data_IF_624791731253
#
_entry.id   IF_624791731253
#
_cell.length_a   1.000
_cell.length_b   1.000
_cell.length_c   1.000
_cell.angle_alpha   90.00
_cell.angle_beta   90.00
_cell.angle_gamma   90.00
#
_symmetry.space_group_name_H-M   'P 1'
#
loop_
_entity.id
_entity.type
_entity.pdbx_description
1 polymer ?
#
# COMPACT_ATOMS: atom_id res chain seq x y z
N UNK A 1 10.08 16.72 24.22
CA UNK A 1 9.64 15.90 24.06
C UNK A 1 9.04 16.41 22.86
N UNK A 2 7.85 17.36 22.97
CA UNK A 2 6.92 18.04 22.11
C UNK A 2 8.29 17.96 20.29
N UNK A 3 9.10 18.54 20.63
CA UNK A 3 10.00 18.35 19.55
C UNK A 3 10.04 16.72 19.02
N UNK A 4 10.48 15.67 19.55
CA UNK A 4 9.77 14.56 18.73
C UNK A 4 9.04 14.11 18.30
N UNK A 5 7.83 14.40 18.75
CA UNK A 5 6.61 14.19 17.94
C UNK A 5 6.14 14.55 16.53
N UNK A 6 6.87 15.72 16.56
CA UNK A 6 7.25 16.52 15.34
C UNK A 6 8.16 16.12 14.45
N UNK A 7 8.91 15.44 14.54
CA UNK A 7 10.26 14.93 13.51
C UNK A 7 9.69 13.08 12.78
N UNK A 8 8.70 13.35 13.07
CA UNK A 8 7.86 11.34 12.65
C UNK A 8 6.15 11.88 12.18
N UNK A 9 6.12 12.87 11.33
CA UNK A 9 4.82 13.15 11.34
C UNK A 9 4.27 12.38 10.15
N UNK A 10 3.07 11.54 10.93
CA UNK A 10 2.68 10.67 9.91
C UNK A 10 1.80 10.76 8.60
N UNK A 11 2.71 10.86 7.64
CA UNK A 11 2.71 11.50 6.29
C UNK A 11 2.85 10.29 5.14
N UNK A 12 3.02 9.15 5.68
CA UNK A 12 3.03 7.96 4.53
C UNK A 12 1.99 7.36 4.45
N UNK A 13 1.66 6.97 3.23
CA UNK A 13 0.22 6.28 2.75
C UNK A 13 1.32 4.88 1.79
N UNK A 14 0.64 4.04 2.45
CA UNK A 14 0.88 2.70 1.89
C UNK A 14 0.27 2.61 0.73
N UNK A 15 -0.02 2.35 -0.17
CA UNK A 15 -0.77 1.53 -0.72
C UNK A 15 -0.80 -0.09 -1.13
N UNK A 16 -1.83 -0.92 -1.19
CA UNK A 16 -1.50 -2.52 -1.00
C UNK A 16 -2.38 -2.67 -1.97
N UNK A 17 -1.75 -3.62 -2.68
CA UNK A 17 -2.29 -4.80 -3.37
C UNK A 17 -2.21 -6.13 -3.07
N UNK A 18 -3.03 -6.85 -3.12
CA UNK A 18 -2.87 -8.26 -2.30
C UNK A 18 -4.01 -8.94 -2.96
N UNK A 19 -3.57 -10.82 -2.78
CA UNK A 19 -4.51 -11.26 -3.54
C UNK A 19 -5.63 -11.72 -2.55
N UNK A 20 -6.89 -12.33 -2.82
CA UNK A 20 -7.81 -12.71 -2.05
C UNK A 20 -7.00 -13.36 -0.14
N UNK A 21 -7.09 -13.43 1.11
CA UNK A 21 -6.96 -14.46 1.60
C UNK A 21 -5.51 -14.51 1.92
N UNK A 22 -4.65 -13.32 1.55
CA UNK A 22 -3.07 -13.16 2.38
C UNK A 22 -3.54 -12.84 3.61
N UNK A 23 -2.50 -13.10 4.59
CA UNK A 23 -2.88 -13.02 5.99
C UNK A 23 -2.39 -11.66 6.22
N UNK A 24 -2.76 -11.58 7.14
CA UNK A 24 -2.45 -10.10 8.66
C UNK A 24 -0.58 -10.24 8.38
N UNK A 25 -0.34 -11.50 9.07
CA UNK A 25 1.51 -11.59 8.96
C UNK A 25 2.27 -11.44 7.33
N UNK A 26 1.23 -11.90 6.33
CA UNK A 26 2.24 -11.77 4.91
C UNK A 26 2.58 -9.96 4.19
N UNK A 27 0.82 -9.49 4.69
CA UNK A 27 0.95 -8.03 4.79
C UNK A 27 1.83 -7.37 5.42
N UNK A 28 1.94 -7.79 6.83
CA UNK A 28 2.94 -6.80 7.46
C UNK A 28 4.15 -7.15 6.87
N UNK A 29 4.31 -8.39 6.73
CA UNK A 29 5.40 -8.63 5.94
C UNK A 29 6.45 -7.96 4.96
N UNK A 30 5.56 -7.63 4.36
CA UNK A 30 5.54 -7.00 3.09
C UNK A 30 5.89 -5.40 3.26
N UNK A 31 4.83 -5.20 4.27
CA UNK A 31 5.14 -3.43 4.57
C UNK A 31 6.56 -3.52 4.91
N UNK A 32 6.75 -4.10 6.34
CA UNK A 32 8.04 -4.46 6.97
C UNK A 32 9.09 -4.15 5.98
N UNK A 33 9.59 -5.39 5.06
CA UNK A 33 10.63 -5.70 4.11
C UNK A 33 10.80 -4.14 3.23
N UNK A 34 9.99 -3.43 2.66
CA UNK A 34 9.53 -2.67 1.83
C UNK A 34 10.28 -1.43 2.21
N UNK A 35 10.14 -1.31 3.83
CA UNK A 35 10.42 0.13 4.73
C UNK A 35 11.62 -0.34 5.03
N UNK A 36 12.04 -1.37 5.49
CA UNK A 36 13.84 -1.83 5.98
C UNK A 36 14.16 -1.44 4.52
N UNK A 37 14.36 -1.86 3.13
CA UNK A 37 14.85 -1.61 2.10
C UNK A 37 15.05 -0.18 1.44
N UNK A 38 13.85 0.53 1.65
CA UNK A 38 13.92 2.11 1.37
C UNK A 38 14.36 2.77 2.33
N UNK A 39 15.09 2.23 3.86
CA UNK A 39 15.27 2.87 5.31
C UNK A 39 14.18 3.92 5.45
N UNK A 40 13.15 3.67 5.07
CA UNK A 40 11.69 4.66 5.78
C UNK A 40 10.93 3.93 7.21
N UNK A 41 10.72 4.74 7.86
CA UNK A 41 10.24 4.63 9.26
C UNK A 41 8.61 3.96 9.34
N UNK A 42 8.60 3.21 9.50
CA UNK A 42 7.26 2.58 10.19
C UNK A 42 6.10 3.37 10.73
N UNK A 43 6.47 4.79 11.68
CA UNK A 43 6.72 5.16 12.46
C UNK A 43 5.61 6.43 11.46
N UNK A 44 6.01 6.75 10.49
CA UNK A 44 5.71 7.98 9.62
C UNK A 44 4.19 7.10 8.95
N UNK A 45 4.16 5.81 9.21
CA UNK A 45 2.72 5.93 8.40
C UNK A 45 1.70 6.51 8.91
N UNK A 46 0.90 6.81 8.18
CA UNK A 46 -0.44 7.93 8.21
C UNK A 46 -1.54 6.34 7.85
N UNK A 47 -1.52 5.41 7.47
CA UNK A 47 -2.16 4.33 7.39
C UNK A 47 -2.09 3.48 5.82
N UNK A 48 -2.86 2.79 5.17
CA UNK A 48 -2.98 1.74 4.43
C UNK A 48 -3.83 2.30 3.27
N UNK A 49 -3.90 1.83 2.07
CA UNK A 49 -4.68 2.24 1.20
C UNK A 49 -5.13 1.19 0.23
N UNK A 50 -6.22 0.83 -0.50
CA UNK A 50 -6.05 0.06 -1.09
C UNK A 50 -7.59 0.00 -2.34
N UNK A 51 -7.72 -0.66 -3.27
CA UNK A 51 -8.92 -0.91 -3.40
C UNK A 51 -10.46 -1.04 -2.49
N UNK A 52 -11.71 -0.61 -3.19
CA UNK A 52 -12.36 -0.93 -2.38
C UNK A 52 -13.05 -3.24 -2.07
N UNK A 53 -12.71 -3.39 -2.95
CA UNK A 53 -12.84 -5.03 -3.05
C UNK A 53 -12.06 -5.40 -1.52
N UNK A 54 -11.15 -4.75 -1.62
CA UNK A 54 -10.08 -5.96 -0.33
C UNK A 54 -11.07 -5.28 1.15
N UNK A 55 -12.21 -4.05 1.18
CA UNK A 55 -12.57 -3.70 2.62
C UNK A 55 -12.68 -4.58 3.82
N UNK A 56 -13.49 -6.00 2.68
CA UNK A 56 -13.13 -7.54 3.67
C UNK A 56 -12.18 -8.25 3.86
N UNK A 57 -10.87 -7.79 3.58
CA UNK A 57 -9.73 -8.69 3.82
C UNK A 57 -9.11 -8.75 5.47
N UNK A 58 -9.97 -9.43 5.88
CA UNK A 58 -9.32 -9.52 7.41
C UNK A 58 -7.87 -9.20 7.83
N UNK A 59 -7.09 -9.99 7.05
CA UNK A 59 -5.57 -9.38 7.63
C UNK A 59 -5.45 -8.07 7.13
N UNK A 60 -5.98 -8.01 6.70
CA UNK A 60 -5.65 -6.08 5.85
C UNK A 60 -6.41 -4.88 7.16
N UNK A 61 -7.59 -5.20 7.54
CA UNK A 61 -8.12 -4.79 8.57
C UNK A 61 -7.65 -5.09 9.91
N UNK A 62 -7.19 -5.83 10.24
CA UNK A 62 -6.45 -6.51 11.24
C UNK A 62 -5.59 -5.35 11.54
N UNK A 63 -4.55 -5.87 10.44
CA UNK A 63 -3.46 -5.19 10.92
C UNK A 63 -3.57 -3.65 11.09
N UNK A 64 -4.34 -3.21 10.37
CA UNK A 64 -4.47 -1.26 10.24
C UNK A 64 -5.49 -1.16 11.65
N UNK A 65 -6.11 -2.35 12.39
CA UNK A 65 -6.80 -2.11 13.75
C UNK A 65 -5.49 -1.82 14.68
N UNK A 66 -4.61 -2.98 14.72
CA UNK A 66 -3.33 -3.03 16.07
C UNK A 66 -2.68 -2.17 15.53
N UNK A 67 -2.12 -1.49 14.66
CA UNK A 67 -1.23 -0.45 14.13
C UNK A 67 -1.49 1.04 14.85
N UNK A 68 -3.05 1.04 14.41
CA UNK A 68 -3.87 2.38 14.47
C UNK A 68 -3.60 2.80 13.26
N UNK A 69 -3.47 1.92 12.55
CA UNK A 69 -3.24 3.33 11.04
C UNK A 69 -4.88 3.23 10.38
N UNK A 70 -5.03 4.50 9.64
CA UNK A 70 -6.49 4.77 8.98
C UNK A 70 -5.89 3.42 7.47
N UNK A 71 -7.48 3.08 7.36
CA UNK A 71 -8.01 1.96 5.90
C UNK A 71 -8.82 3.13 5.10
N UNK A 72 -8.25 3.39 3.78
CA UNK A 72 -8.88 4.07 2.84
C UNK A 72 -9.00 2.90 1.56
N UNK A 73 -9.90 3.00 1.36
CA UNK A 73 -10.17 2.35 0.25
C UNK A 73 -11.16 3.14 -1.19
N UNK A 74 -10.74 2.64 -2.14
CA UNK A 74 -11.54 3.48 -3.55
C UNK A 74 -11.92 2.64 -4.35
N UNK A 75 -13.14 2.90 -4.58
CA UNK A 75 -13.43 1.97 -5.97
C UNK A 75 -12.61 1.81 -7.49
N UNK A 76 -12.64 0.85 -8.06
CA UNK A 76 -11.78 1.03 -9.63
C UNK A 76 -11.33 2.01 -10.16
N UNK A 77 -13.19 2.47 -10.56
CA UNK A 77 -13.20 3.67 -10.86
C UNK A 77 -12.11 4.94 -10.35
N UNK A 78 -12.44 5.42 -9.64
CA UNK A 78 -11.47 6.16 -8.92
C UNK A 78 -10.02 5.78 -9.38
N UNK A 79 -10.03 4.84 -9.16
CA UNK A 79 -8.40 4.32 -9.11
C UNK A 79 -7.80 4.53 -10.41
N UNK A 80 -8.83 4.24 -11.50
CA UNK A 80 -7.97 4.19 -13.02
C UNK A 80 -7.75 6.12 -13.24
N UNK A 81 -8.37 6.57 -12.39
CA UNK A 81 -8.51 7.88 -13.60
C UNK A 81 -6.70 8.66 -12.71
N UNK A 82 -6.03 8.19 -11.62
CA UNK A 82 -5.15 8.03 -11.23
C UNK A 82 -3.62 7.53 -12.06
N UNK A 83 -3.04 8.74 -12.26
CA UNK A 83 -1.72 8.53 -13.29
C UNK A 83 -0.62 8.00 -12.35
N UNK A 84 0.07 6.80 -13.07
CA UNK A 84 0.53 5.81 -12.14
C UNK A 84 1.99 5.58 -13.22
N UNK A 85 3.18 5.69 -12.68
CA UNK A 85 4.23 5.58 -13.08
C UNK A 85 4.70 4.14 -13.76
N UNK A 86 4.23 3.15 -13.50
CA UNK A 86 3.97 1.38 -13.39
C UNK A 86 2.52 1.11 -13.97
N UNK A 87 1.73 1.66 -15.04
CA UNK A 87 1.09 0.50 -15.52
C UNK A 87 1.01 -0.76 -15.93
N UNK A 88 0.48 -1.73 -15.48
CA UNK A 88 0.76 -3.23 -16.26
C UNK A 88 0.35 -2.89 -17.64
N UNK A 89 1.86 -3.07 -18.30
CA UNK A 89 1.56 -3.08 -19.56
C UNK A 89 0.59 -4.09 -20.12
N UNK A 90 0.45 -5.73 -19.82
CA UNK A 90 -0.73 -6.75 -19.97
C UNK A 90 -2.30 -6.00 -20.35
N UNK A 91 -2.37 -5.01 -19.40
CA UNK A 91 -3.72 -4.91 -18.98
C UNK A 91 -4.07 -4.22 -20.37
N UNK A 92 -3.33 -3.47 -21.14
CA UNK A 92 -4.34 -2.70 -21.92
C UNK A 92 -5.21 -3.61 -22.91
N UNK A 93 -5.29 -4.48 -22.68
CA UNK A 93 -5.60 -5.84 -23.64
C UNK A 93 -6.76 -5.84 -23.31
N UNK A 94 -7.56 -5.96 -21.40
CA UNK A 94 -8.50 -6.12 -21.15
C UNK A 94 -8.65 -4.95 -20.57
N UNK A 95 -8.46 -4.39 -19.45
CA UNK A 95 -8.63 -3.69 -18.86
C UNK A 95 -7.38 -2.45 -18.15
N UNK A 96 -7.62 -1.52 -18.75
CA UNK A 96 -6.52 -0.18 -18.56
C UNK A 96 -6.39 0.25 -17.28
N UNK A 97 -5.84 -1.00 -16.22
CA UNK A 97 -6.00 -1.05 -14.67
C UNK A 97 -4.82 -0.25 -14.10
N UNK A 98 -4.31 0.88 -13.51
CA UNK A 98 -3.30 0.59 -13.02
C UNK A 98 -3.03 0.24 -12.21
N UNK A 99 -1.97 -0.20 -11.75
CA UNK A 99 -1.50 -0.58 -9.78
C UNK A 99 -2.40 -0.52 -8.88
N UNK A 100 -2.91 -1.50 -8.76
CA UNK A 100 -3.77 -0.87 -7.54
C UNK A 100 -2.66 0.03 -6.13
N UNK A 101 -1.77 -0.93 -6.04
CA UNK A 101 -1.39 -0.45 -5.01
C UNK A 101 -0.74 1.01 -5.00
N UNK A 102 -0.01 1.27 -6.62
CA UNK A 102 0.38 2.96 -6.76
C UNK A 102 -0.75 3.90 -6.81
N UNK A 103 -1.69 2.97 -7.33
CA UNK A 103 -3.16 4.29 -7.54
C UNK A 103 -3.69 5.04 -6.24
N UNK A 104 -3.34 3.54 -5.20
CA UNK A 104 -4.23 3.97 -4.19
C UNK A 104 -3.79 4.88 -3.15
N UNK A 105 -2.33 4.51 -3.41
CA UNK A 105 -0.88 5.00 -2.74
C UNK A 105 -1.32 6.85 -2.37
N UNK A 106 -1.05 6.71 -4.17
CA UNK A 106 -1.22 8.70 -4.78
C UNK A 106 -2.61 9.23 -4.38
N UNK A 107 -3.47 8.82 -4.44
CA UNK A 107 -4.75 8.87 -4.23
C UNK A 107 -5.12 9.20 -2.78
N UNK A 108 -4.73 8.62 -1.96
CA UNK A 108 -4.99 8.65 0.03
C UNK A 108 -3.79 9.60 -0.15
N UNK A 109 -2.75 10.01 0.01
CA UNK A 109 -1.55 11.03 0.17
C UNK A 109 -2.03 11.94 -0.74
N UNK A 110 -2.84 11.79 -1.67
CA UNK A 110 -3.54 13.15 -2.79
C UNK A 110 -2.26 14.09 -3.04
N UNK A 111 -1.41 13.07 -3.91
CA UNK A 111 0.17 13.76 -4.46
C UNK A 111 0.15 12.73 -5.72
N UNK A 112 0.83 13.87 -6.22
CA UNK A 112 1.25 12.84 -8.33
C UNK A 112 2.47 11.97 -8.08
N UNK A 113 3.51 12.20 -7.09
CA UNK A 113 4.69 10.90 -7.59
C UNK A 113 4.70 10.28 -5.55
N UNK A 114 5.10 9.09 -6.28
CA UNK A 114 5.31 8.05 -5.38
C UNK A 114 6.88 8.44 -4.75
N UNK A 115 6.89 7.91 -3.52
CA UNK A 115 8.18 8.05 -2.90
C UNK A 115 8.77 6.84 -3.04
N UNK A 116 7.61 6.05 -3.00
CA UNK A 116 8.60 4.07 -3.51
C UNK A 116 7.60 4.08 -4.71
N UNK A 117 8.20 3.61 -5.90
CA UNK A 117 6.97 2.73 -6.53
C UNK A 117 6.60 0.98 -6.63
N UNK A 118 6.06 0.67 -7.09
CA UNK A 118 5.50 -0.74 -6.90
C UNK A 118 6.74 -1.61 -6.46
N UNK A 119 6.33 -2.20 -5.14
CA UNK A 119 7.34 -3.13 -4.89
C UNK A 119 6.83 -4.09 -4.82
N UNK A 120 6.75 -6.08 -5.45
CA UNK A 120 6.29 -6.64 -5.73
C UNK A 120 6.57 -7.88 -4.03
N UNK A 121 6.25 -8.38 -2.92
CA UNK A 121 6.98 -9.31 -2.11
C UNK A 121 5.84 -10.36 -1.99
N UNK A 122 7.31 -11.68 -2.04
CA UNK A 122 6.26 -12.80 -2.26
C UNK A 122 7.22 -13.50 -1.34
N UNK A 123 6.45 -14.66 -0.19
CA UNK A 123 7.18 -15.59 0.74
C UNK A 123 8.13 -16.02 0.21
N UNK A 124 8.78 -15.95 1.38
CA UNK A 124 10.36 -17.10 1.10
C UNK A 124 9.88 -18.27 1.46
N UNK A 125 9.04 -18.54 2.08
CA UNK A 125 8.17 -19.20 2.74
C UNK A 125 7.95 -20.48 1.41
N UNK A 126 8.16 -21.91 1.22
CA UNK A 126 7.83 -22.77 -0.06
C UNK A 126 6.38 -23.16 0.38
N UNK A 127 5.45 -23.10 1.07
CA UNK A 127 3.95 -23.53 0.90
C UNK A 127 3.21 -22.58 1.17
N UNK A 128 3.32 -21.32 1.63
CA UNK A 128 3.19 -19.63 1.49
C UNK A 128 2.61 -19.34 0.40
N UNK A 129 1.39 -19.48 -0.31
CA UNK A 129 1.04 -18.49 -1.70
C UNK A 129 0.70 -17.49 -1.51
N UNK A 130 0.67 -16.87 -2.50
CA UNK A 130 0.02 -15.18 -2.46
C UNK A 130 1.56 -14.13 -2.43
N UNK A 131 1.05 -13.10 -3.26
CA UNK A 131 1.88 -12.25 -3.03
C UNK A 131 1.56 -10.76 -2.93
N UNK A 132 2.32 -9.73 -2.18
CA UNK A 132 1.65 -8.53 -2.11
C UNK A 132 2.49 -7.71 -2.28
N UNK A 133 1.62 -6.41 -3.10
CA UNK A 133 2.17 -5.61 -4.08
C UNK A 133 2.29 -3.98 -2.79
N UNK A 134 3.28 -3.62 -3.14
CA UNK A 134 3.93 -2.01 -1.64
C UNK A 134 3.90 -0.88 -2.83
N UNK A 135 3.04 0.12 -2.25
CA UNK A 135 3.74 1.26 -3.14
C UNK A 135 3.55 2.41 -1.94
N UNK A 136 4.47 3.08 -1.91
CA UNK A 136 4.44 4.85 -1.28
C UNK A 136 4.15 5.76 -1.32
N UNK A 137 3.66 6.36 -0.95
CA UNK A 137 3.36 8.14 -1.24
C UNK A 137 3.73 8.87 -0.28
N UNK A 138 3.65 10.08 -0.31
CA UNK A 138 3.91 10.67 0.83
C UNK A 138 3.23 12.24 0.31
N UNK A 139 2.36 11.76 1.44
CA UNK A 139 1.25 13.62 1.81
C UNK A 139 2.13 14.56 2.27
N UNK A 140 1.57 15.60 1.81
CA UNK A 140 2.67 17.08 1.85
C UNK A 140 2.11 17.51 3.52
#
# INVERSE_FOLDING_TARGET
MLAELSLHPKNLWVGVGCQKGNSRDLIEAAIAHVFREHQLSQNAIAGLASIDTKVDEVGLVELCREQNWLLKTFPAEILRTVCVPNPSQLIHKHIATPSVAEAAALYAAECKSLLVTKQIFRPAIKDQKGTVTIAIAQAS
#
